data_IF_502037817140
#
_entry.id   IF_502037817140
#
_cell.length_a   1.000
_cell.length_b   1.000
_cell.length_c   1.000
_cell.angle_alpha   90.00
_cell.angle_beta   90.00
_cell.angle_gamma   90.00
#
_symmetry.space_group_name_H-M   'P 1'
#
loop_
_entity.id
_entity.type
_entity.pdbx_description
1 polymer ?
#
# COMPACT_ATOMS: atom_id res chain seq x y z
N UNK A 1 44.46 -16.20 -33.85
CA UNK A 1 44.57 -15.82 -32.80
C UNK A 1 44.51 -14.00 -32.92
N UNK A 2 43.24 -13.09 -33.15
CA UNK A 2 43.14 -11.85 -33.43
C UNK A 2 43.26 -10.79 -31.58
N UNK A 3 44.64 -10.25 -31.88
CA UNK A 3 44.70 -9.28 -30.59
C UNK A 3 43.83 -8.88 -30.02
N UNK A 4 43.50 -8.39 -29.11
CA UNK A 4 41.99 -7.37 -29.03
C UNK A 4 43.01 -5.76 -28.87
N UNK A 5 41.65 -4.74 -29.80
CA UNK A 5 42.14 -3.76 -30.31
C UNK A 5 42.62 -3.07 -28.74
N UNK A 6 43.42 -2.49 -28.86
CA UNK A 6 43.68 -1.25 -26.92
C UNK A 6 42.52 -0.69 -27.28
N UNK A 7 41.61 -0.05 -27.70
CA UNK A 7 40.69 0.45 -27.22
C UNK A 7 39.56 -0.57 -26.80
N UNK A 8 39.35 -1.80 -27.25
CA UNK A 8 38.41 -2.75 -26.05
C UNK A 8 39.26 -3.07 -24.95
N UNK A 9 40.04 -2.97 -24.44
CA UNK A 9 41.34 -3.04 -23.46
C UNK A 9 40.36 -2.28 -21.91
N UNK A 10 41.07 -0.98 -22.51
CA UNK A 10 40.53 0.16 -21.86
C UNK A 10 39.24 0.45 -21.87
N UNK A 11 37.76 -0.07 -22.32
CA UNK A 11 36.98 -0.09 -22.05
C UNK A 11 36.40 -0.92 -20.81
N UNK A 12 37.16 -2.50 -20.96
CA UNK A 12 36.87 -3.51 -20.08
C UNK A 12 37.45 -3.04 -18.69
N UNK A 13 38.73 -2.58 -18.87
CA UNK A 13 38.95 -1.87 -17.60
C UNK A 13 38.83 -0.83 -16.91
N UNK A 14 37.98 -0.20 -17.80
CA UNK A 14 36.90 0.91 -17.00
C UNK A 14 35.50 0.58 -16.46
N UNK A 15 35.16 -0.31 -17.23
CA UNK A 15 33.86 -1.15 -16.86
C UNK A 15 34.10 -1.47 -14.93
N UNK A 16 35.02 -2.63 -15.08
CA UNK A 16 35.99 -3.13 -14.26
C UNK A 16 36.15 -2.65 -13.01
N UNK A 17 37.13 -1.28 -13.52
CA UNK A 17 37.10 -0.30 -12.07
C UNK A 17 35.80 0.32 -11.48
N UNK A 18 34.86 0.90 -12.85
CA UNK A 18 33.57 0.94 -12.11
C UNK A 18 32.86 0.12 -10.82
N UNK A 19 32.96 -1.23 -11.51
CA UNK A 19 32.28 -1.99 -10.46
C UNK A 19 32.94 -2.74 -9.58
N UNK A 20 34.36 -2.10 -9.35
CA UNK A 20 35.12 -2.43 -8.01
C UNK A 20 35.61 -1.02 -7.27
N UNK A 21 35.38 -0.30 -7.78
CA UNK A 21 34.95 1.17 -6.94
C UNK A 21 33.57 0.89 -6.00
N UNK A 22 32.71 0.78 -6.54
CA UNK A 22 30.81 0.09 -6.33
C UNK A 22 30.93 -0.90 -4.93
N UNK A 23 31.92 -1.96 -5.02
CA UNK A 23 31.96 -2.56 -3.99
C UNK A 23 33.09 -2.11 -2.54
N UNK A 24 34.33 -1.24 -3.41
CA UNK A 24 34.79 -0.92 -1.73
C UNK A 24 34.23 0.39 -1.62
N UNK A 25 33.51 1.41 -1.97
CA UNK A 25 32.98 2.16 -1.22
C UNK A 25 31.55 1.90 -0.92
N UNK A 26 30.45 1.93 0.04
CA UNK A 26 29.19 2.32 0.00
C UNK A 26 28.61 3.48 -0.58
N UNK A 27 28.25 3.15 -1.38
CA UNK A 27 27.39 4.16 -2.21
C UNK A 27 25.62 4.26 -1.27
N UNK A 28 25.66 5.76 -1.13
CA UNK A 28 24.21 5.55 -0.58
C UNK A 28 23.08 5.21 -1.32
N UNK A 29 22.35 4.35 -0.33
CA UNK A 29 21.24 3.85 -1.28
C UNK A 29 20.14 4.67 -0.83
N UNK A 30 19.75 5.50 -2.26
CA UNK A 30 18.50 6.12 -2.46
C UNK A 30 17.21 6.10 -2.49
N UNK A 31 17.09 4.74 -2.16
CA UNK A 31 15.40 4.35 -2.39
C UNK A 31 14.61 4.92 -1.66
N UNK A 32 15.16 5.51 -0.25
CA UNK A 32 14.25 5.38 0.55
C UNK A 32 13.91 7.33 0.22
N UNK A 33 14.79 7.84 0.27
CA UNK A 33 15.28 9.15 -0.61
C UNK A 33 13.89 9.68 -1.73
N UNK A 34 13.65 8.93 -2.72
CA UNK A 34 13.23 8.91 -3.93
C UNK A 34 11.65 9.11 -3.79
N UNK A 35 11.37 7.97 -2.23
CA UNK A 35 9.91 8.11 -2.07
C UNK A 35 9.50 8.70 -1.13
N UNK A 36 10.32 9.31 -0.83
CA UNK A 36 9.80 9.80 0.88
C UNK A 36 9.98 8.93 1.73
N UNK A 37 10.30 7.69 1.67
CA UNK A 37 9.83 6.32 2.59
C UNK A 37 10.62 6.65 4.23
N UNK A 38 10.19 6.68 4.72
CA UNK A 38 10.61 6.46 6.07
C UNK A 38 12.16 5.58 6.31
N UNK A 39 12.83 5.88 6.82
CA UNK A 39 14.37 5.37 7.32
C UNK A 39 14.18 4.09 8.01
N UNK A 40 15.02 3.30 7.06
CA UNK A 40 14.71 1.52 7.96
C UNK A 40 14.91 2.15 9.61
N UNK A 41 13.90 1.01 10.01
CA UNK A 41 13.68 1.26 11.88
C UNK A 41 12.94 2.25 12.29
N UNK A 42 12.72 2.83 11.25
CA UNK A 42 11.69 4.23 12.06
C UNK A 42 10.06 3.28 12.21
N UNK A 43 9.63 3.91 13.49
CA UNK A 43 8.52 3.62 13.82
C UNK A 43 7.30 4.14 12.68
N UNK A 44 6.65 3.21 12.38
CA UNK A 44 4.88 4.23 11.87
C UNK A 44 4.17 4.38 12.42
N UNK A 45 3.44 5.27 12.61
CA UNK A 45 2.63 5.30 13.39
C UNK A 45 1.20 4.72 12.14
N UNK A 46 0.74 4.09 12.77
CA UNK A 46 -0.68 3.28 12.09
C UNK A 46 -1.57 4.50 11.80
N UNK A 47 -2.73 4.27 11.44
CA UNK A 47 -3.82 5.01 10.88
C UNK A 47 -4.65 4.98 12.20
N UNK A 48 -5.61 5.75 12.38
CA UNK A 48 -6.83 5.56 13.53
C UNK A 48 -7.79 3.90 13.16
N UNK A 49 -8.09 3.87 14.36
CA UNK A 49 -8.82 2.62 14.20
C UNK A 49 -10.20 2.54 13.51
N UNK A 50 -10.46 2.33 12.54
CA UNK A 50 -11.83 2.26 12.01
C UNK A 50 -12.98 1.17 11.64
N UNK A 51 -13.81 1.83 12.36
CA UNK A 51 -14.91 0.71 12.44
C UNK A 51 -16.00 0.91 11.60
N UNK A 52 -15.95 -0.37 9.72
CA UNK A 52 -17.22 0.31 9.01
C UNK A 52 -18.35 0.32 9.47
N UNK A 53 -19.54 0.15 8.56
CA UNK A 53 -20.65 0.15 9.00
C UNK A 53 -21.11 -1.27 9.02
N UNK A 54 -21.52 -2.36 9.45
CA UNK A 54 -21.69 -3.47 9.25
C UNK A 54 -23.15 -4.35 9.74
N UNK A 55 -24.00 -5.20 8.79
CA UNK A 55 -25.29 -5.47 9.38
C UNK A 55 -25.37 -6.34 10.29
N UNK A 56 -26.08 -5.99 11.16
CA UNK A 56 -26.17 -7.03 12.80
C UNK A 56 -27.46 -7.93 12.60
N UNK A 57 -28.32 -7.53 11.58
CA UNK A 57 -29.32 -9.02 11.58
C UNK A 57 -30.16 -8.39 10.85
N UNK A 58 -31.68 -8.96 10.80
CA UNK A 58 -32.59 -8.73 9.77
C UNK A 58 -33.71 -9.45 10.56
N UNK A 59 -34.74 -8.03 11.50
CA UNK A 59 -35.96 -8.46 11.86
C UNK A 59 -36.90 -9.26 10.70
N UNK A 60 -37.65 -10.18 10.97
CA UNK A 60 -38.50 -10.75 10.46
C UNK A 60 -39.92 -10.16 11.04
N UNK A 61 -40.54 -9.10 10.14
CA UNK A 61 -42.24 -8.94 9.92
C UNK A 61 -43.56 -10.33 10.01
N UNK A 62 -44.22 -10.76 10.70
CA UNK A 62 -44.96 -11.62 11.04
C UNK A 62 -46.04 -11.21 10.39
N UNK A 63 -46.46 -10.18 10.46
CA UNK A 63 -48.00 -9.92 9.14
C UNK A 63 -47.44 -9.74 8.19
N UNK A 64 -45.94 -8.78 8.18
CA UNK A 64 -45.83 -9.02 6.22
C UNK A 64 -44.11 -9.90 6.00
N UNK A 65 -44.25 -11.31 6.21
CA UNK A 65 -42.73 -11.92 5.95
C UNK A 65 -41.94 -11.13 4.53
N UNK A 66 -42.37 -10.49 4.17
CA UNK A 66 -41.46 -9.70 3.03
C UNK A 66 -40.87 -8.29 3.27
N UNK A 67 -41.33 -7.50 4.33
CA UNK A 67 -41.10 -6.36 4.73
C UNK A 67 -39.45 -6.62 5.53
N UNK A 68 -38.24 -6.27 5.14
CA UNK A 68 -37.02 -6.85 6.04
C UNK A 68 -36.80 -5.39 6.53
N UNK A 69 -36.71 -5.55 8.42
CA UNK A 69 -36.00 -4.31 8.90
C UNK A 69 -34.73 -5.09 9.51
N UNK A 70 -33.73 -4.28 8.39
CA UNK A 70 -32.33 -4.46 8.81
C UNK A 70 -31.76 -3.54 9.90
N UNK A 71 -31.37 -4.32 10.76
CA UNK A 71 -30.33 -3.98 12.06
C UNK A 71 -28.58 -3.53 11.36
N UNK A 72 -28.38 -2.36 11.23
CA UNK A 72 -26.97 -1.56 11.21
C UNK A 72 -26.67 -1.07 12.53
N UNK A 73 -24.92 -1.77 11.66
CA UNK A 73 -24.20 -1.26 13.33
C UNK A 73 -23.32 0.24 12.53
N UNK A 74 -23.04 1.37 12.37
CA UNK A 74 -22.74 2.77 11.42
C UNK A 74 -21.39 2.39 11.64
N UNK A 75 -20.98 1.97 13.04
CA UNK A 75 -19.44 2.08 13.60
C UNK A 75 -19.02 3.70 13.03
N UNK A 76 -17.78 4.04 12.48
CA UNK A 76 -17.53 4.88 12.32
C UNK A 76 -17.70 5.92 10.40
N UNK A 77 -18.23 5.38 10.63
CA UNK A 77 -19.00 5.90 9.07
C UNK A 77 -19.64 6.68 8.87
N UNK A 78 -20.70 7.42 9.84
CA UNK A 78 -20.99 8.65 9.87
C UNK A 78 -22.72 8.20 9.15
N UNK A 79 -23.30 7.13 8.85
CA UNK A 79 -24.34 6.70 7.90
C UNK A 79 -25.53 6.72 9.42
N UNK A 80 -26.49 7.63 8.27
CA UNK A 80 -27.71 7.95 8.66
C UNK A 80 -28.53 6.64 8.34
N UNK A 81 -28.70 5.63 8.87
CA UNK A 81 -29.77 4.51 8.92
C UNK A 81 -30.80 4.75 8.45
N UNK A 82 -31.94 5.80 8.87
CA UNK A 82 -32.90 6.25 8.79
C UNK A 82 -33.54 6.73 7.66
N UNK A 83 -33.38 7.66 7.04
CA UNK A 83 -33.03 8.61 5.94
C UNK A 83 -32.29 8.20 4.53
N UNK A 84 -31.07 7.19 4.71
CA UNK A 84 -30.86 7.09 3.13
C UNK A 84 -30.77 5.90 3.03
N UNK A 85 -30.95 4.58 3.09
CA UNK A 85 -31.33 3.52 3.26
C UNK A 85 -32.82 3.17 2.83
N UNK A 86 -34.04 3.98 3.37
CA UNK A 86 -35.14 3.64 3.05
C UNK A 86 -35.76 3.97 1.72
N UNK A 87 -35.22 5.31 1.75
CA UNK A 87 -35.33 6.38 0.11
C UNK A 87 -34.49 5.21 -1.27
N UNK A 88 -33.67 4.24 -1.19
CA UNK A 88 -32.88 4.14 -2.39
C UNK A 88 -34.15 2.68 -2.40
N UNK A 89 -34.99 1.71 -1.66
CA UNK A 89 -35.54 0.69 -1.53
C UNK A 89 -36.89 0.27 -2.02
#
# INVERSE_FOLDING_TARGET
MRLPTFHSKIFRCLVLLAFAGQTVFPFQVQAQTALNLPVIGTMVVPTETYAPSSLRGVMINKDNPLAFDFILDTGDSGLNVSSELRDEA
#
